data_IF_752746431313
#
_entry.id   IF_752746431313
#
_cell.length_a   1.000
_cell.length_b   1.000
_cell.length_c   1.000
_cell.angle_alpha   90.00
_cell.angle_beta   90.00
_cell.angle_gamma   90.00
#
_symmetry.space_group_name_H-M   'P 1'
#
loop_
_entity.id
_entity.type
_entity.pdbx_description
1 polymer ?
#
# COMPACT_ATOMS: atom_id res chain seq x y z
N UNK A 1 9.09 48.20 27.39
CA UNK A 1 10.63 48.05 27.25
C UNK A 1 11.00 46.63 28.14
N UNK A 2 10.79 45.31 26.85
CA UNK A 2 10.83 44.11 27.89
C UNK A 2 12.03 43.70 27.20
N UNK A 3 13.59 43.29 28.34
CA UNK A 3 14.25 41.90 28.22
C UNK A 3 15.30 42.01 26.87
N UNK A 4 16.04 42.22 26.42
CA UNK A 4 17.26 41.76 25.59
C UNK A 4 17.28 40.45 25.71
N UNK A 5 16.49 39.46 25.28
CA UNK A 5 16.79 38.06 24.88
C UNK A 5 17.55 37.85 23.63
N UNK A 6 18.96 36.97 23.52
CA UNK A 6 19.64 37.02 22.59
C UNK A 6 18.76 36.52 21.37
N UNK A 7 18.96 36.94 19.79
CA UNK A 7 18.16 36.26 18.99
C UNK A 7 18.49 35.13 18.48
N UNK A 8 19.27 34.00 19.30
CA UNK A 8 19.27 33.06 18.89
C UNK A 8 18.17 32.16 19.76
N UNK A 9 18.09 32.74 21.04
CA UNK A 9 17.25 32.02 21.89
C UNK A 9 15.68 32.28 21.79
N UNK A 10 15.33 33.55 20.75
CA UNK A 10 13.94 33.71 20.12
C UNK A 10 13.67 32.34 19.34
N UNK A 11 14.52 32.37 18.27
CA UNK A 11 14.65 30.93 17.09
C UNK A 11 14.48 30.01 17.94
N UNK A 12 15.33 29.58 18.65
CA UNK A 12 14.99 27.73 19.78
C UNK A 12 13.78 27.85 20.36
N UNK A 13 13.19 29.31 20.84
CA UNK A 13 11.86 29.48 21.30
C UNK A 13 10.43 28.64 20.50
N UNK A 14 10.69 29.44 18.96
CA UNK A 14 10.13 29.63 18.08
C UNK A 14 10.24 27.86 17.35
N UNK A 15 11.54 27.30 17.47
CA UNK A 15 11.71 25.68 16.52
C UNK A 15 10.84 25.11 17.65
N UNK A 16 11.37 24.86 19.14
CA UNK A 16 10.66 23.98 19.73
C UNK A 16 8.75 24.36 20.49
N UNK A 17 8.50 25.81 20.22
CA UNK A 17 7.02 25.68 19.62
C UNK A 17 6.31 25.46 18.54
N UNK A 18 7.26 25.29 17.53
CA UNK A 18 6.38 25.03 15.98
C UNK A 18 6.69 23.53 15.97
N UNK A 19 7.66 22.95 16.68
CA UNK A 19 7.47 21.16 16.85
C UNK A 19 6.70 20.99 17.89
N UNK A 20 6.54 21.36 18.48
CA UNK A 20 5.09 21.30 19.48
C UNK A 20 3.93 21.39 18.96
N UNK A 21 3.40 22.20 18.09
CA UNK A 21 2.10 22.48 17.43
C UNK A 21 2.09 21.37 16.53
N UNK A 22 3.07 20.86 15.46
CA UNK A 22 2.98 20.03 14.72
C UNK A 22 2.54 18.81 15.55
N UNK A 23 2.81 18.12 16.70
CA UNK A 23 2.97 17.03 17.49
C UNK A 23 1.42 16.82 17.69
N UNK A 24 0.84 18.31 18.16
CA UNK A 24 -0.60 18.28 18.68
C UNK A 24 -1.08 18.20 17.27
N UNK A 25 -1.16 18.70 16.33
CA UNK A 25 -1.90 18.53 15.25
C UNK A 25 -1.79 17.48 14.58
N UNK A 26 -1.09 16.64 14.82
CA UNK A 26 -0.62 15.40 14.05
C UNK A 26 -1.34 14.08 15.24
N UNK A 27 -2.05 14.37 16.19
CA UNK A 27 -3.07 13.68 17.21
C UNK A 27 -4.18 13.21 16.53
N UNK A 28 -4.68 14.54 16.26
CA UNK A 28 -6.00 14.91 15.89
C UNK A 28 -6.41 14.76 14.12
N UNK A 29 -5.48 14.43 13.12
CA UNK A 29 -5.17 13.78 12.01
C UNK A 29 -5.23 12.48 11.84
N UNK A 30 -4.84 11.46 12.80
CA UNK A 30 -4.88 9.89 12.93
C UNK A 30 -6.26 9.21 13.09
N UNK A 31 -7.45 9.79 12.85
CA UNK A 31 -8.62 9.02 12.65
C UNK A 31 -9.07 9.24 11.13
N UNK A 32 -8.70 7.97 10.30
CA UNK A 32 -9.42 7.98 8.80
C UNK A 32 -8.57 8.43 7.94
N UNK A 33 -7.38 7.64 8.08
CA UNK A 33 -6.00 7.20 7.09
C UNK A 33 -6.01 6.15 7.21
N UNK A 34 -6.75 5.13 7.62
CA UNK A 34 -6.75 3.58 6.98
C UNK A 34 -7.32 3.64 5.58
N UNK A 35 -6.11 3.90 4.84
CA UNK A 35 -6.22 4.62 3.23
C UNK A 35 -5.65 2.78 3.31
N UNK A 36 -6.49 2.12 3.58
CA UNK A 36 -6.27 0.65 3.04
C UNK A 36 -6.00 0.70 1.67
N UNK A 37 -4.64 0.57 0.90
CA UNK A 37 -4.22 0.70 -0.86
C UNK A 37 -5.26 0.46 -1.72
N UNK A 38 -6.30 1.54 -1.46
CA UNK A 38 -7.07 1.59 -2.68
C UNK A 38 -6.42 1.03 -4.11
N UNK A 39 -6.01 -0.06 -4.61
CA UNK A 39 -5.66 -0.20 -5.88
C UNK A 39 -6.95 0.08 -6.63
N UNK A 40 -7.28 -0.09 -8.26
CA UNK A 40 -8.18 0.44 -8.86
C UNK A 40 -9.71 -0.05 -8.91
N UNK A 41 -9.65 -1.32 -8.15
CA UNK A 41 -10.50 -2.34 -7.84
C UNK A 41 -11.28 -2.63 -6.21
N UNK A 42 -9.80 -1.75 -5.27
CA UNK A 42 -9.91 -2.34 -3.79
C UNK A 42 -9.93 -3.72 -3.61
N UNK A 43 -8.80 -4.67 -4.36
CA UNK A 43 -8.76 -5.77 -4.23
C UNK A 43 -7.23 -6.12 -4.46
N UNK A 44 -7.05 -6.25 -3.37
CA UNK A 44 -5.94 -5.99 -2.34
C UNK A 44 -5.52 -7.61 -2.27
N UNK A 45 -4.25 -8.41 -2.40
CA UNK A 45 -3.97 -9.65 -2.99
C UNK A 45 -2.42 -9.69 -1.75
N UNK A 46 -2.47 -10.57 -0.98
CA UNK A 46 -1.09 -10.98 -0.76
C UNK A 46 -0.50 -12.44 -1.39
N UNK A 47 0.41 -12.82 -1.35
CA UNK A 47 0.91 -13.65 -2.25
C UNK A 47 1.35 -14.84 -1.39
N UNK A 48 0.61 -15.80 -1.19
CA UNK A 48 1.35 -17.12 -0.48
C UNK A 48 2.40 -18.21 -0.73
N UNK A 49 2.54 -18.16 -2.21
CA UNK A 49 3.72 -18.78 -2.62
C UNK A 49 5.32 -18.08 -2.38
N UNK A 50 6.18 -19.01 -2.22
CA UNK A 50 7.76 -18.69 -2.70
C UNK A 50 7.79 -17.86 -3.49
N UNK A 51 7.56 -18.13 -5.19
CA UNK A 51 7.53 -17.37 -5.81
C UNK A 51 6.84 -17.76 -6.47
N UNK A 52 5.53 -16.44 -7.37
CA UNK A 52 4.30 -16.67 -8.56
C UNK A 52 4.82 -15.92 -9.22
N UNK A 53 4.53 -16.43 -10.02
CA UNK A 53 4.81 -16.38 -11.42
C UNK A 53 3.40 -15.21 -12.34
N UNK A 54 3.78 -14.05 -13.04
CA UNK A 54 2.77 -13.15 -13.16
C UNK A 54 2.89 -13.35 -14.85
N UNK A 55 1.69 -14.14 -15.15
CA UNK A 55 1.63 -14.30 -16.96
C UNK A 55 0.95 -13.96 -17.82
N UNK A 56 1.39 -13.68 -18.50
CA UNK A 56 0.80 -12.59 -19.94
C UNK A 56 -0.67 -13.24 -20.23
N UNK A 57 -1.28 -14.51 -19.91
CA UNK A 57 -2.53 -14.74 -19.97
C UNK A 57 -3.08 -15.94 -19.03
N UNK A 58 -4.24 -16.16 -18.77
CA UNK A 58 -4.72 -17.24 -17.93
C UNK A 58 -4.57 -18.91 -18.47
N UNK A 59 -3.11 -19.20 -18.55
CA UNK A 59 -2.95 -20.18 -18.96
C UNK A 59 -1.48 -20.85 -18.06
N UNK A 60 -1.12 -21.74 -18.18
CA UNK A 60 -0.20 -22.34 -17.33
C UNK A 60 0.87 -22.48 -18.12
N UNK A 61 1.06 -22.22 -19.33
CA UNK A 61 1.59 -22.17 -20.57
C UNK A 61 2.16 -20.88 -21.27
N UNK A 62 0.81 -19.87 -20.52
CA UNK A 62 1.43 -18.32 -21.26
C UNK A 62 3.03 -17.83 -20.57
N UNK A 63 3.22 -17.05 -21.35
CA UNK A 63 4.79 -16.28 -21.14
C UNK A 63 4.75 -15.67 -19.77
N UNK A 64 5.72 -15.87 -19.33
CA UNK A 64 6.24 -15.12 -17.66
C UNK A 64 6.02 -13.45 -18.32
N UNK A 65 5.44 -12.45 -18.07
CA UNK A 65 6.03 -11.71 -17.06
C UNK A 65 6.40 -10.40 -16.60
N UNK A 66 6.44 -11.74 -15.19
CA UNK A 66 7.12 -10.70 -14.40
C UNK A 66 6.86 -12.09 -12.93
N UNK A 67 7.24 -11.58 -11.50
CA UNK A 67 6.92 -12.50 -10.71
C UNK A 67 6.87 -11.63 -9.01
N UNK A 68 5.98 -12.72 -8.91
CA UNK A 68 6.03 -11.62 -6.96
C UNK A 68 6.67 -12.85 -6.12
N UNK A 69 7.13 -12.38 -5.25
CA UNK A 69 7.91 -13.25 -4.07
C UNK A 69 6.71 -13.01 -2.69
N UNK A 70 7.03 -14.81 -2.21
CA UNK A 70 6.46 -14.87 -1.02
C UNK A 70 5.81 -13.73 -0.01
N UNK A 71 4.45 -13.35 0.12
CA UNK A 71 3.94 -12.19 1.10
C UNK A 71 4.25 -10.47 0.47
N UNK A 72 4.44 -10.37 -0.76
CA UNK A 72 4.13 -9.59 -1.48
C UNK A 72 2.74 -9.05 -1.54
N UNK A 73 2.25 -8.01 -1.22
CA UNK A 73 1.27 -7.35 -1.95
C UNK A 73 0.74 -7.06 -2.88
N UNK A 74 -0.07 -6.82 -3.68
CA UNK A 74 -0.56 -6.78 -4.89
C UNK A 74 -2.00 -6.25 -5.74
N UNK A 75 -2.43 -5.02 -5.89
CA UNK A 75 -3.38 -4.90 -6.61
C UNK A 75 -3.97 -6.05 -7.66
N UNK A 76 -5.08 -6.02 -7.28
CA UNK A 76 -5.93 -7.25 -8.49
C UNK A 76 -7.06 -6.93 -8.98
N UNK A 77 -7.71 -7.21 -9.67
CA UNK A 77 -9.23 -7.51 -10.39
C UNK A 77 -10.16 -8.18 -9.65
N UNK A 78 -11.34 -8.30 -9.19
CA UNK A 78 -12.48 -9.34 -9.19
C UNK A 78 -11.98 -10.49 -10.29
N UNK A 79 -11.97 -10.42 -11.26
CA UNK A 79 -11.91 -11.22 -12.55
C UNK A 79 -11.02 -12.51 -12.29
N UNK A 80 -11.49 -13.59 -12.00
CA UNK A 80 -10.41 -15.21 -12.38
C UNK A 80 -11.22 -15.74 -13.20
N UNK A 81 -10.13 -16.39 -14.63
CA UNK A 81 -10.50 -17.07 -15.51
C UNK A 81 -9.19 -18.35 -15.59
N UNK A 82 -9.75 -19.48 -15.55
CA UNK A 82 -8.95 -20.72 -15.80
C UNK A 82 -8.05 -20.64 -14.55
N UNK A 83 -8.55 -20.56 -13.40
CA UNK A 83 -7.64 -20.48 -12.01
C UNK A 83 -6.72 -19.41 -11.98
N UNK A 84 -6.74 -18.62 -12.78
CA UNK A 84 -5.80 -17.04 -13.03
C UNK A 84 -6.38 -15.92 -12.35
N UNK A 85 -5.95 -15.41 -11.52
CA UNK A 85 -7.01 -13.70 -10.94
C UNK A 85 -5.91 -12.86 -12.15
N UNK A 86 -6.49 -11.71 -12.68
CA UNK A 86 -5.92 -10.72 -13.37
C UNK A 86 -5.83 -9.99 -12.18
N UNK A 87 -4.11 -9.47 -12.61
CA UNK A 87 -3.77 -8.62 -11.92
C UNK A 87 -3.49 -6.99 -12.57
N UNK A 88 -3.43 -6.92 -13.89
CA UNK A 88 -3.27 -6.08 -14.49
C UNK A 88 -3.65 -6.34 -16.54
N UNK A 89 -3.91 -5.49 -16.61
CA UNK A 89 -3.99 -6.13 -18.46
C UNK A 89 -2.74 -6.68 -18.61
N UNK A 90 -2.81 -7.98 -19.48
CA UNK A 90 -2.05 -8.77 -20.13
C UNK A 90 -1.18 -9.16 -18.78
N UNK A 91 -1.40 -9.17 -17.30
CA UNK A 91 -0.61 -10.04 -16.43
C UNK A 91 -1.76 -10.48 -15.17
N UNK A 92 -1.33 -12.35 -14.97
CA UNK A 92 -2.49 -13.65 -14.35
C UNK A 92 -1.57 -13.73 -13.21
N UNK A 93 -2.14 -14.12 -12.45
CA UNK A 93 -1.44 -14.86 -11.40
C UNK A 93 -2.22 -15.87 -11.20
N UNK A 94 -1.65 -17.31 -10.92
CA UNK A 94 -2.85 -18.44 -10.49
C UNK A 94 -3.19 -18.11 -9.03
N UNK A 95 -4.74 -18.14 -9.05
CA UNK A 95 -5.21 -17.28 -7.86
C UNK A 95 -5.59 -18.15 -6.11
N UNK A 96 -4.74 -19.48 -6.51
CA UNK A 96 -4.35 -20.43 -5.26
C UNK A 96 -3.34 -19.92 -4.54
N UNK A 97 -2.76 -18.76 -4.79
CA UNK A 97 -1.20 -18.51 -4.39
C UNK A 97 -1.36 -16.93 -4.22
N UNK A 98 -2.93 -16.85 -4.05
CA UNK A 98 -3.40 -15.14 -4.02
C UNK A 98 -4.78 -15.21 -2.79
N UNK A 99 -4.12 -14.66 -1.33
CA UNK A 99 -5.07 -14.50 -0.73
C UNK A 99 -5.22 -13.00 -0.16
N UNK A 100 -6.93 -12.68 -0.35
CA UNK A 100 -7.25 -11.01 -0.10
C UNK A 100 -6.60 -10.61 1.26
N UNK A 101 -6.34 -9.58 1.19
CA UNK A 101 -6.15 -8.72 2.72
C UNK A 101 -7.47 -8.31 3.34
N UNK A 102 -7.42 -8.01 4.98
CA UNK A 102 -8.35 -8.50 5.23
C UNK A 102 -8.77 -6.95 5.04
N UNK A 103 -10.31 -6.83 4.56
CA UNK A 103 -11.17 -5.55 4.28
C UNK A 103 -11.22 -5.89 2.67
N UNK A 104 -10.42 -6.30 2.03
CA UNK A 104 -10.43 -6.06 0.53
C UNK A 104 -11.20 -6.68 -0.28
N UNK A 105 -11.86 -6.20 -1.07
CA UNK A 105 -13.35 -6.14 -1.92
C UNK A 105 -12.99 -7.08 -3.30
N UNK A 106 -13.15 -7.99 -3.47
CA UNK A 106 -12.10 -8.88 -4.56
C UNK A 106 -13.64 -9.63 -5.30
N UNK A 107 -14.40 -9.63 -5.29
CA UNK A 107 -15.83 -10.19 -5.66
C UNK A 107 -16.05 -11.69 -4.92
#
# INVERSE_FOLDING_TARGET
MVLGIPKKVLIAIAVVVGIGIIYVMGADKRASEASGGSGPTGCRMSVTADILNVRSAPAENAEIVGKFKQDAETDAHPVVQNGFRKIDENRWAAAEFLKPLAGANCG
#
